data_IF_604019052387
#
_entry.id   IF_604019052387
#
_cell.length_a   1.000
_cell.length_b   1.000
_cell.length_c   1.000
_cell.angle_alpha   90.00
_cell.angle_beta   90.00
_cell.angle_gamma   90.00
#
_symmetry.space_group_name_H-M   'P 1'
#
loop_
_entity.id
_entity.type
_entity.pdbx_description
1 polymer ?
#
# COMPACT_ATOMS: atom_id res chain seq x y z
N UNK A 1 7.19 16.60 19.45
CA UNK A 1 7.15 17.37 17.83
C UNK A 1 5.61 16.50 17.67
N UNK A 2 4.36 17.40 17.47
CA UNK A 2 3.61 16.67 16.49
C UNK A 2 3.62 16.24 15.16
N UNK A 3 3.65 14.95 15.05
CA UNK A 3 3.26 15.20 13.05
C UNK A 3 1.99 15.16 12.69
N UNK A 4 1.87 16.37 11.83
CA UNK A 4 0.48 16.43 11.43
C UNK A 4 0.72 15.47 10.69
N UNK A 5 -0.30 14.65 10.99
CA UNK A 5 -0.82 13.73 9.33
C UNK A 5 -1.30 14.40 8.29
N UNK A 6 -0.75 14.61 7.54
CA UNK A 6 -1.41 15.01 5.91
C UNK A 6 -2.45 13.96 5.77
N UNK A 7 -3.24 14.72 5.34
CA UNK A 7 -4.85 14.04 5.07
C UNK A 7 -5.59 14.40 3.40
N UNK A 8 -5.98 14.16 3.33
CA UNK A 8 -6.56 14.70 1.26
C UNK A 8 -7.82 13.73 1.48
N UNK A 9 -8.60 14.33 0.58
CA UNK A 9 -9.82 14.30 0.39
C UNK A 9 -10.09 13.95 -1.23
N UNK A 10 -10.28 13.02 -1.63
CA UNK A 10 -10.60 13.18 -3.30
C UNK A 10 -11.75 11.97 -3.61
N UNK A 11 -12.65 12.56 -4.37
CA UNK A 11 -14.09 11.56 -4.99
C UNK A 11 -14.47 11.25 -3.20
N UNK A 12 -14.39 11.33 -2.77
CA UNK A 12 -14.90 10.93 -1.02
C UNK A 12 -14.30 9.75 -0.37
N UNK A 13 -13.25 9.59 -1.03
CA UNK A 13 -11.97 8.29 -0.68
C UNK A 13 -11.00 9.48 0.51
N UNK A 14 -10.63 9.15 1.61
CA UNK A 14 -9.94 9.74 2.14
C UNK A 14 -8.53 8.81 1.98
N UNK A 15 -6.97 9.95 1.95
CA UNK A 15 -6.20 9.39 1.86
C UNK A 15 -5.22 9.97 2.61
N UNK A 16 -3.70 9.60 2.83
CA UNK A 16 -2.71 9.63 3.43
C UNK A 16 -1.24 9.51 2.80
N UNK A 17 -0.74 10.33 3.19
CA UNK A 17 0.37 10.17 2.55
C UNK A 17 1.61 10.55 3.82
N UNK A 18 2.55 9.92 4.01
CA UNK A 18 3.99 9.99 4.64
C UNK A 18 5.07 11.52 4.08
N UNK A 19 4.47 12.56 4.57
CA UNK A 19 5.12 13.50 4.57
C UNK A 19 6.68 14.05 5.17
N UNK A 20 6.83 13.01 5.87
CA UNK A 20 8.92 13.30 5.99
C UNK A 20 9.63 12.56 5.13
N UNK A 21 9.66 11.98 3.90
CA UNK A 21 10.36 12.17 3.22
C UNK A 21 9.81 11.57 1.91
N UNK A 22 10.00 12.52 0.67
CA UNK A 22 9.61 12.65 -0.62
C UNK A 22 9.93 10.88 -1.03
N UNK A 23 9.26 10.36 -2.05
CA UNK A 23 9.52 9.34 -2.96
C UNK A 23 10.62 9.88 -4.23
N UNK A 24 10.89 11.39 -4.53
CA UNK A 24 11.42 11.70 -5.86
C UNK A 24 11.20 13.19 -5.42
N UNK A 25 12.21 14.13 -6.29
CA UNK A 25 12.24 15.43 -6.01
C UNK A 25 12.65 15.90 -7.52
N UNK A 26 11.96 16.64 -8.05
CA UNK A 26 11.67 16.73 -9.63
C UNK A 26 12.34 18.07 -9.71
N UNK A 27 13.41 18.51 -10.50
CA UNK A 27 13.85 20.40 -10.27
C UNK A 27 12.56 20.43 -11.65
N UNK A 28 12.57 21.74 -11.51
CA UNK A 28 11.64 22.21 -12.66
C UNK A 28 12.54 23.45 -13.01
N UNK A 29 12.09 23.64 -14.93
CA UNK A 29 12.88 25.14 -15.44
C UNK A 29 12.07 25.92 -14.99
N UNK A 30 10.64 26.13 -15.00
CA UNK A 30 9.57 26.70 -14.47
C UNK A 30 8.93 26.86 -13.43
N UNK A 31 7.95 27.56 -12.61
CA UNK A 31 7.47 27.37 -11.69
C UNK A 31 6.12 26.60 -12.33
N UNK A 32 5.49 25.53 -11.74
CA UNK A 32 4.78 24.83 -12.18
C UNK A 32 3.30 25.26 -11.30
N UNK A 33 1.90 25.01 -11.77
CA UNK A 33 0.75 25.65 -11.43
C UNK A 33 0.09 24.12 -9.71
N UNK A 34 1.24 23.76 -9.01
CA UNK A 34 1.13 23.47 -8.20
C UNK A 34 1.48 24.07 -6.95
N UNK A 35 0.68 24.46 -6.37
CA UNK A 35 0.92 25.57 -4.95
C UNK A 35 1.71 24.82 -4.36
N UNK A 36 2.09 25.71 -2.85
CA UNK A 36 2.15 24.77 -1.99
C UNK A 36 1.74 23.81 -1.03
N UNK A 37 0.09 23.81 -1.53
CA UNK A 37 -1.01 22.75 -1.32
C UNK A 37 -0.28 21.21 -1.70
N UNK A 38 -0.98 20.71 -1.49
CA UNK A 38 -0.59 19.34 -2.07
C UNK A 38 -1.56 18.84 -2.92
N UNK A 39 -0.79 18.40 -3.72
CA UNK A 39 -1.94 18.17 -5.67
C UNK A 39 -1.79 17.26 -5.99
N UNK A 40 -2.88 16.09 -5.96
CA UNK A 40 -3.14 14.90 -7.07
C UNK A 40 -2.07 14.60 -8.21
N UNK A 41 -1.59 13.93 -8.27
CA UNK A 41 -0.49 13.91 -9.76
C UNK A 41 -0.49 12.07 -10.30
N UNK A 42 -0.75 11.57 -11.31
CA UNK A 42 -0.38 10.09 -11.64
C UNK A 42 0.96 10.50 -12.64
N UNK A 43 1.79 9.69 -11.93
CA UNK A 43 3.03 9.54 -13.04
C UNK A 43 2.59 7.93 -13.93
N UNK A 44 3.33 8.34 -14.81
CA UNK A 44 3.02 7.53 -16.07
C UNK A 44 4.27 7.56 -16.64
N UNK A 45 4.79 5.47 -16.56
CA UNK A 45 6.05 5.71 -17.56
C UNK A 45 5.64 5.55 -19.29
N UNK A 46 5.94 5.86 -20.12
CA UNK A 46 5.92 5.40 -21.39
C UNK A 46 7.09 4.97 -21.88
N UNK A 47 6.85 3.79 -22.67
CA UNK A 47 7.74 3.23 -23.67
C UNK A 47 7.25 3.80 -25.22
N UNK A 48 8.89 3.94 -26.12
CA UNK A 48 8.94 4.00 -27.38
C UNK A 48 8.37 3.06 -28.19
N UNK A 49 6.82 3.32 -28.64
CA UNK A 49 6.44 2.67 -29.43
C UNK A 49 7.43 1.74 -30.73
N UNK A 50 7.29 0.92 -31.83
CA UNK A 50 7.86 0.35 -32.61
C UNK A 50 8.03 1.42 -34.03
N UNK A 51 6.68 1.77 -34.19
CA UNK A 51 6.28 2.66 -34.97
C UNK A 51 6.88 3.96 -34.67
N UNK A 52 7.58 4.47 -33.42
CA UNK A 52 7.97 5.69 -33.21
C UNK A 52 7.63 6.85 -32.73
N UNK A 53 6.11 7.06 -32.93
CA UNK A 53 5.19 8.23 -31.87
C UNK A 53 4.27 7.15 -31.29
N UNK A 54 4.21 7.78 -30.44
CA UNK A 54 3.10 7.78 -29.21
C UNK A 54 1.80 8.19 -28.93
N UNK A 55 0.89 7.45 -29.43
CA UNK A 55 -0.68 7.70 -29.24
C UNK A 55 -1.57 7.38 -28.41
N UNK A 56 -3.08 7.67 -28.62
CA UNK A 56 -3.29 7.31 -27.53
C UNK A 56 -4.02 5.58 -27.80
N UNK A 57 -3.65 4.88 -28.63
CA UNK A 57 -3.91 3.62 -29.00
C UNK A 57 -2.48 2.61 -28.11
N UNK A 58 -1.52 3.32 -27.52
CA UNK A 58 -0.86 2.91 -26.82
C UNK A 58 -0.99 3.52 -24.95
N UNK A 59 -1.61 4.98 -24.81
CA UNK A 59 -1.42 5.43 -23.40
C UNK A 59 -2.71 4.70 -23.00
N UNK A 60 -4.30 4.18 -23.68
CA UNK A 60 -5.32 3.84 -23.34
C UNK A 60 -5.45 2.74 -22.29
N UNK A 61 -4.90 1.60 -23.26
CA UNK A 61 -4.60 0.13 -22.69
C UNK A 61 -4.06 -0.13 -21.51
N UNK A 62 -2.71 1.52 -20.71
CA UNK A 62 -1.91 1.51 -20.07
C UNK A 62 -2.86 2.12 -18.51
N UNK A 63 -3.64 3.11 -18.83
CA UNK A 63 -4.62 3.70 -18.25
C UNK A 63 -5.83 2.87 -17.74
N UNK A 64 -6.29 1.74 -18.54
CA UNK A 64 -7.30 1.00 -18.42
C UNK A 64 -6.97 -0.15 -17.28
N UNK A 65 -5.43 -0.52 -17.52
CA UNK A 65 -4.55 -1.49 -16.79
C UNK A 65 -4.48 -0.92 -15.56
N UNK A 66 -4.20 -0.36 -15.75
CA UNK A 66 -3.51 0.90 -14.25
C UNK A 66 -5.26 0.76 -12.82
N UNK A 67 -6.04 1.56 -13.62
CA UNK A 67 -7.65 1.91 -12.88
C UNK A 67 -8.21 0.28 -12.74
N UNK A 68 -7.96 -0.70 -13.28
CA UNK A 68 -8.15 -1.95 -13.06
C UNK A 68 -7.14 -2.83 -12.16
N UNK A 69 -6.10 -2.63 -12.06
CA UNK A 69 -5.11 -3.51 -11.60
C UNK A 69 -4.97 -2.90 -9.78
N UNK A 70 -5.38 -1.17 -9.74
CA UNK A 70 -5.14 -0.65 -8.39
C UNK A 70 -6.05 0.17 -7.86
N UNK A 71 -6.86 -0.04 -6.28
CA UNK A 71 -7.74 0.10 -6.16
C UNK A 71 -7.56 1.56 -5.42
N UNK A 72 -6.54 1.91 -5.28
CA UNK A 72 -5.92 3.39 -4.85
C UNK A 72 -6.04 4.73 -5.74
N UNK A 73 -5.40 4.12 -6.90
CA UNK A 73 -5.99 5.37 -7.86
C UNK A 73 -7.15 5.48 -8.32
N UNK A 74 -7.46 6.47 -8.56
CA UNK A 74 -8.94 7.37 -9.29
C UNK A 74 -8.65 7.92 -10.28
N UNK A 75 -9.78 7.92 -10.75
CA UNK A 75 -9.66 9.14 -12.21
C UNK A 75 -9.51 10.28 -12.08
N UNK A 76 -9.62 11.01 -10.76
CA UNK A 76 -9.51 12.36 -10.51
C UNK A 76 -8.04 12.13 -10.11
N UNK A 77 -6.85 11.92 -10.18
CA UNK A 77 -5.14 11.40 -9.88
C UNK A 77 -4.83 12.11 -10.99
N UNK A 78 -6.02 12.13 -12.83
CA UNK A 78 -5.44 12.34 -13.81
C UNK A 78 -5.95 13.66 -14.29
N UNK A 79 -6.43 14.32 -13.00
CA UNK A 79 -6.02 16.09 -13.45
C UNK A 79 -4.88 16.42 -13.39
N UNK A 80 -3.80 16.20 -12.76
CA UNK A 80 -2.24 16.43 -12.96
C UNK A 80 -1.70 14.60 -13.39
N UNK A 81 -1.27 15.13 -14.65
CA UNK A 81 -0.37 13.85 -15.17
C UNK A 81 0.91 13.96 -15.32
N UNK A 82 2.33 13.10 -15.24
CA UNK A 82 3.19 13.16 -15.17
C UNK A 82 3.76 12.21 -16.26
N UNK A 83 4.33 12.27 -17.42
CA UNK A 83 4.85 10.85 -18.63
C UNK A 83 6.31 11.36 -18.91
N UNK A 84 7.15 9.92 -18.15
CA UNK A 84 8.14 9.80 -18.23
C UNK A 84 8.51 8.89 -19.37
N UNK A 85 9.68 8.19 -20.02
CA UNK A 85 9.90 8.03 -20.62
C UNK A 85 10.10 6.03 -19.38
N UNK A 86 10.03 4.97 -20.03
CA UNK A 86 10.08 3.82 -19.31
C UNK A 86 12.14 3.56 -19.62
N UNK A 87 12.64 4.17 -20.61
CA UNK A 87 13.80 4.01 -20.82
C UNK A 87 14.37 5.58 -20.30
N UNK A 88 15.12 5.66 -20.05
CA UNK A 88 15.49 7.67 -19.82
C UNK A 88 16.57 7.48 -21.04
N UNK A 89 17.19 6.86 -21.77
CA UNK A 89 18.14 6.95 -22.99
C UNK A 89 17.46 7.34 -24.05
N UNK A 90 15.83 6.63 -23.92
CA UNK A 90 15.18 7.04 -25.12
C UNK A 90 14.09 8.05 -25.13
N UNK A 91 14.26 8.77 -26.62
CA UNK A 91 13.35 9.91 -26.87
C UNK A 91 12.81 9.57 -28.15
N UNK A 92 11.31 9.91 -27.90
CA UNK A 92 10.60 9.78 -28.83
C UNK A 92 9.40 11.08 -28.98
N UNK A 93 8.72 10.87 -29.98
CA UNK A 93 7.51 12.21 -30.00
C UNK A 93 5.99 11.59 -29.66
N UNK A 94 5.61 12.47 -28.91
CA UNK A 94 3.98 12.00 -28.94
C UNK A 94 3.02 12.78 -29.58
N UNK A 95 1.78 11.75 -30.60
CA UNK A 95 1.02 12.91 -30.88
C UNK A 95 0.43 13.69 -30.25
N UNK A 96 -0.04 14.48 -30.90
CA UNK A 96 -1.16 15.88 -30.09
C UNK A 96 -2.34 14.85 -29.69
N UNK A 97 -2.75 13.42 -30.62
CA UNK A 97 -4.30 13.10 -29.85
C UNK A 97 -3.98 12.57 -28.99
N UNK A 98 -2.89 12.05 -28.34
CA UNK A 98 -2.86 11.73 -26.43
C UNK A 98 -2.96 12.64 -25.92
N UNK A 99 -2.87 13.78 -26.23
CA UNK A 99 -3.20 14.63 -25.42
C UNK A 99 -4.60 14.82 -25.51
N UNK A 100 -4.96 15.23 -26.30
CA UNK A 100 -6.46 15.29 -26.59
C UNK A 100 -7.32 14.26 -25.41
N UNK A 101 -6.52 12.98 -25.81
CA UNK A 101 -7.59 11.93 -24.84
C UNK A 101 -7.25 12.16 -23.88
N UNK A 102 -6.17 12.21 -22.97
CA UNK A 102 -5.52 12.98 -21.84
C UNK A 102 -6.75 14.08 -21.11
N UNK A 103 -6.93 15.18 -22.14
CA UNK A 103 -7.92 16.16 -21.66
C UNK A 103 -9.21 15.98 -21.71
N UNK A 104 -9.76 15.25 -22.68
CA UNK A 104 -11.67 15.11 -22.71
C UNK A 104 -11.54 13.92 -22.06
N UNK A 105 -11.05 12.94 -22.09
CA UNK A 105 -11.51 11.71 -21.24
C UNK A 105 -10.62 11.67 -20.10
N UNK A 106 -9.70 12.14 -19.66
CA UNK A 106 -8.98 11.82 -18.23
C UNK A 106 -9.27 12.99 -17.63
N UNK A 107 -9.67 14.30 -18.19
CA UNK A 107 -10.18 15.62 -17.25
C UNK A 107 -8.43 16.44 -16.83
N UNK A 108 -7.81 15.76 -17.49
CA UNK A 108 -6.11 16.34 -17.56
C UNK A 108 -6.73 17.81 -17.63
N UNK A 109 -5.93 18.60 -16.53
CA UNK A 109 -5.72 20.28 -16.43
C UNK A 109 -4.27 19.97 -16.68
N UNK A 110 -3.37 19.68 -16.14
CA UNK A 110 -1.72 19.75 -16.19
C UNK A 110 -1.57 18.64 -16.42
N UNK A 111 -0.55 18.95 -17.82
CA UNK A 111 0.84 18.01 -18.21
C UNK A 111 2.42 18.30 -18.05
N UNK A 112 2.67 17.27 -17.28
CA UNK A 112 4.02 17.12 -17.39
C UNK A 112 4.76 16.42 -17.82
N UNK A 113 5.78 16.92 -19.00
CA UNK A 113 7.08 15.77 -19.64
C UNK A 113 8.31 15.82 -19.13
N UNK A 114 8.57 14.79 -19.29
CA UNK A 114 10.01 14.92 -19.01
C UNK A 114 10.27 15.06 -20.59
N UNK A 115 11.39 15.84 -20.62
CA UNK A 115 12.44 16.38 -21.69
C UNK A 115 13.04 15.78 -22.40
N UNK A 116 12.88 14.33 -22.65
CA UNK A 116 13.28 13.37 -23.41
C UNK A 116 11.93 13.36 -24.24
N UNK A 117 10.91 13.44 -23.77
CA UNK A 117 9.35 12.75 -24.77
C UNK A 117 9.42 14.71 -24.99
N UNK A 118 9.15 14.28 -26.90
CA UNK A 118 8.61 15.77 -27.40
C UNK A 118 7.03 15.75 -28.16
N UNK A 119 6.37 16.74 -27.74
CA UNK A 119 4.91 16.75 -28.61
C UNK A 119 4.95 17.25 -30.21
N UNK A 120 4.72 16.47 -30.52
CA UNK A 120 4.43 16.37 -32.54
C UNK A 120 3.17 17.32 -32.53
N UNK A 121 3.71 19.10 -32.51
CA UNK A 121 2.43 19.67 -32.69
C UNK A 121 2.43 19.90 -34.21
N UNK A 122 1.29 19.73 -34.76
CA UNK A 122 0.65 20.28 -36.46
C UNK A 122 0.96 21.33 -36.60
N UNK A 123 1.10 22.45 -35.70
CA UNK A 123 1.60 23.95 -35.83
C UNK A 123 2.00 24.71 -34.59
N UNK A 124 2.91 25.11 -34.95
CA UNK A 124 3.41 26.27 -33.50
C UNK A 124 2.38 26.95 -32.37
N UNK A 125 1.84 27.09 -33.10
CA UNK A 125 0.59 27.76 -32.19
C UNK A 125 -1.05 26.96 -31.74
N UNK A 126 -0.90 25.28 -32.62
CA UNK A 126 -1.78 24.64 -31.81
C UNK A 126 -2.12 24.77 -30.17
N UNK A 127 -2.99 25.81 -29.55
CA UNK A 127 -2.70 25.60 -28.09
C UNK A 127 -4.82 24.08 -27.50
N UNK A 128 -3.60 23.85 -26.30
CA UNK A 128 -5.13 22.78 -26.20
C UNK A 128 -5.44 23.99 -24.64
N UNK A 129 -6.66 24.67 -24.90
CA UNK A 129 -6.79 25.60 -24.07
C UNK A 129 -7.42 25.82 -23.13
N UNK A 130 -7.64 24.29 -22.48
CA UNK A 130 -7.98 23.59 -21.26
C UNK A 130 -6.87 22.85 -20.27
N UNK A 131 -5.57 22.38 -21.46
CA UNK A 131 -4.72 21.63 -20.86
C UNK A 131 -3.12 22.68 -20.94
N UNK A 132 -2.60 22.99 -19.71
CA UNK A 132 -1.46 23.19 -19.37
C UNK A 132 -0.44 22.39 -19.43
N UNK A 133 0.96 22.66 -20.57
CA UNK A 133 1.79 21.51 -20.30
C UNK A 133 3.21 22.13 -19.98
N UNK A 134 3.76 21.60 -19.17
CA UNK A 134 5.10 21.69 -19.06
C UNK A 134 6.03 20.56 -19.06
N UNK A 135 7.40 21.18 -19.18
CA UNK A 135 8.44 20.00 -18.95
C UNK A 135 9.50 19.72 -17.98
N UNK A 136 10.23 18.90 -17.81
CA UNK A 136 10.77 19.10 -16.59
C UNK A 136 12.24 18.05 -16.73
N UNK A 137 13.36 18.05 -16.74
CA UNK A 137 14.50 18.06 -16.77
C UNK A 137 14.39 16.25 -16.53
N UNK A 138 14.85 15.39 -17.58
CA UNK A 138 14.85 14.00 -16.79
C UNK A 138 15.74 13.71 -15.15
N UNK A 139 14.61 13.27 -14.36
CA UNK A 139 14.56 13.44 -13.13
C UNK A 139 14.94 12.10 -12.13
N UNK A 140 14.76 12.36 -10.88
CA UNK A 140 14.90 11.43 -9.72
C UNK A 140 14.11 10.17 -10.10
N UNK A 141 12.88 10.31 -10.76
CA UNK A 141 12.18 9.01 -11.29
C UNK A 141 12.55 7.92 -11.96
N UNK A 142 12.69 6.63 -10.75
CA UNK A 142 13.41 5.23 -12.03
C UNK A 142 12.63 5.33 -13.12
N UNK A 143 12.95 4.22 -13.97
CA UNK A 143 12.71 4.13 -15.08
C UNK A 143 11.24 3.35 -15.30
N UNK A 144 10.83 3.13 -14.17
CA UNK A 144 9.55 2.41 -14.27
C UNK A 144 8.71 2.75 -13.36
N UNK A 145 8.79 3.79 -12.80
CA UNK A 145 8.17 4.22 -11.68
C UNK A 145 6.55 4.88 -11.97
N UNK A 146 5.55 4.03 -11.33
CA UNK A 146 4.30 4.42 -11.34
C UNK A 146 3.35 4.79 -10.55
N UNK A 147 2.27 5.50 -10.76
CA UNK A 147 1.20 5.38 -9.59
C UNK A 147 0.55 6.80 -9.60
N UNK A 148 -0.25 7.13 -8.53
CA UNK A 148 -0.81 7.88 -7.52
C UNK A 148 0.12 8.84 -7.14
N UNK A 149 0.66 10.13 -6.73
CA UNK A 149 1.27 10.91 -6.07
C UNK A 149 0.93 12.05 -5.61
N UNK A 150 0.90 12.58 -4.32
CA UNK A 150 0.30 13.90 -4.06
C UNK A 150 2.01 15.12 -4.35
N UNK A 151 1.88 15.64 -5.12
CA UNK A 151 3.24 16.44 -5.30
C UNK A 151 2.96 18.10 -4.51
N UNK A 152 4.23 18.16 -4.17
CA UNK A 152 4.18 19.60 -3.51
C UNK A 152 5.26 20.42 -3.99
N UNK A 153 5.08 22.19 -4.47
CA UNK A 153 6.10 22.42 -4.91
C UNK A 153 6.84 22.61 -3.33
N UNK A 154 7.91 23.17 -3.72
CA UNK A 154 8.83 23.55 -2.06
C UNK A 154 8.96 25.07 -2.49
N UNK A 155 8.70 25.49 -1.15
CA UNK A 155 8.66 27.21 -0.63
C UNK A 155 9.39 28.40 -1.41
N UNK A 156 11.10 27.54 -1.44
CA UNK A 156 12.10 28.23 -1.93
C UNK A 156 12.86 27.33 -3.37
N UNK A 157 12.62 27.42 -4.30
CA UNK A 157 13.17 26.39 -5.28
C UNK A 157 11.88 25.83 -6.83
N UNK A 158 12.36 26.32 -7.93
CA UNK A 158 12.24 25.54 -8.79
C UNK A 158 11.92 23.95 -8.48
N UNK A 159 11.54 23.34 -7.41
CA UNK A 159 12.03 21.76 -7.15
C UNK A 159 10.30 20.99 -6.75
N UNK A 160 9.75 19.83 -6.91
CA UNK A 160 8.58 19.40 -6.76
C UNK A 160 8.55 18.04 -6.26
N UNK A 161 8.15 17.63 -4.90
CA UNK A 161 8.21 16.92 -4.08
C UNK A 161 7.01 15.45 -4.49
N UNK A 162 7.28 14.63 -4.98
CA UNK A 162 6.24 13.76 -4.94
C UNK A 162 6.58 12.40 -3.99
N UNK A 163 5.50 12.32 -3.17
CA UNK A 163 5.18 11.82 -1.87
C UNK A 163 3.91 10.42 -2.25
N UNK A 164 4.05 9.28 -1.80
CA UNK A 164 3.93 8.43 -1.99
C UNK A 164 2.32 8.51 -1.41
N UNK A 165 1.22 7.96 -2.18
CA UNK A 165 -0.43 8.08 -1.68
C UNK A 165 -0.75 6.57 -1.04
N UNK A 166 -1.56 6.79 0.24
CA UNK A 166 -1.95 6.03 0.67
C UNK A 166 -3.69 5.62 1.06
N UNK A 167 -4.61 4.80 0.35
CA UNK A 167 -5.88 4.51 0.62
C UNK A 167 -6.50 4.42 1.88
N UNK A 168 -7.17 5.38 2.81
CA UNK A 168 -7.07 5.05 4.02
C UNK A 168 -8.79 4.02 3.92
N UNK A 169 -8.63 2.93 4.33
CA UNK A 169 -10.14 1.84 4.66
C UNK A 169 -10.21 1.86 6.18
N UNK A 170 -11.41 2.07 6.52
CA UNK A 170 -12.05 2.36 7.88
C UNK A 170 -12.57 0.34 7.92
N UNK A 171 -11.57 0.24 8.82
CA UNK A 171 -11.80 -1.54 9.63
C UNK A 171 -12.93 -1.55 10.99
N UNK A 172 -14.08 -1.67 9.87
CA UNK A 172 -15.90 -1.41 10.31
C UNK A 172 -14.96 -3.01 11.01
N UNK A 173 -15.15 -4.02 10.60
CA UNK A 173 -14.69 -5.31 11.55
C UNK A 173 -14.25 -5.52 12.61
N UNK A 174 -13.30 -4.29 12.99
CA UNK A 174 -12.56 -3.89 13.87
C UNK A 174 -11.76 -5.40 14.01
N UNK A 175 -10.31 -5.82 13.10
CA UNK A 175 -9.85 -6.61 13.00
C UNK A 175 -8.56 -6.31 13.15
N UNK A 176 -8.05 -4.97 13.06
CA UNK A 176 -6.97 -4.76 13.54
C UNK A 176 -6.59 -3.77 14.90
N UNK A 177 -5.40 -4.04 15.42
CA UNK A 177 -4.96 -3.20 16.48
C UNK A 177 -4.50 -1.58 16.08
N UNK A 178 -4.31 -1.66 15.08
CA UNK A 178 -3.65 -0.63 14.38
C UNK A 178 -3.19 -0.80 12.52
N UNK A 179 -3.70 0.19 11.94
CA UNK A 179 -2.98 0.75 10.58
C UNK A 179 -1.49 0.90 10.91
N UNK A 180 -0.64 0.75 10.07
CA UNK A 180 0.56 0.96 9.65
C UNK A 180 1.60 1.09 8.73
N UNK A 181 2.41 1.61 8.14
CA UNK A 181 3.07 2.42 7.21
C UNK A 181 4.91 2.47 7.22
N UNK A 182 5.53 2.21 6.59
CA UNK A 182 6.86 2.22 6.47
C UNK A 182 7.00 3.30 6.41
N UNK A 183 8.16 4.17 7.25
CA UNK A 183 9.06 5.53 7.35
C UNK A 183 10.06 5.28 6.11
N UNK A 184 10.37 4.49 5.74
CA UNK A 184 11.00 4.72 4.40
C UNK A 184 12.55 5.32 4.99
N UNK A 185 12.78 4.94 6.04
CA UNK A 185 14.20 5.52 6.53
C UNK A 185 15.47 4.71 6.15
N UNK A 186 15.26 4.28 5.45
CA UNK A 186 16.49 3.15 4.98
C UNK A 186 16.73 2.28 6.38
N UNK A 187 16.20 2.28 7.01
CA UNK A 187 15.96 1.28 8.42
C UNK A 187 14.92 0.32 8.50
N UNK A 188 14.16 0.02 8.19
CA UNK A 188 13.38 -0.76 8.11
C UNK A 188 12.16 -0.09 8.88
N UNK A 189 11.89 0.98 9.57
CA UNK A 189 11.25 1.39 10.78
C UNK A 189 9.60 1.41 9.88
N UNK A 190 9.12 1.18 10.76
CA UNK A 190 7.19 1.44 10.84
C UNK A 190 6.57 2.23 11.49
N UNK A 191 5.55 2.79 11.03
CA UNK A 191 4.99 3.69 12.20
C UNK A 191 3.67 3.34 12.15
N UNK A 192 2.98 3.85 13.19
CA UNK A 192 1.45 3.16 13.47
C UNK A 192 0.59 4.91 12.77
N UNK A 193 -0.07 4.84 12.18
CA UNK A 193 -1.38 5.68 11.96
C UNK A 193 -2.02 6.45 12.56
N UNK A 194 -2.56 5.81 13.92
CA UNK A 194 -3.24 6.37 14.66
C UNK A 194 -4.56 7.38 14.33
N UNK A 195 -4.81 6.62 13.49
CA UNK A 195 -6.41 7.30 12.77
C UNK A 195 -7.33 6.20 12.85
N UNK A 196 -8.87 6.99 13.59
CA UNK A 196 -10.11 6.18 13.71
C UNK A 196 -10.98 7.41 12.54
N UNK A 197 -11.73 6.79 12.48
CA UNK A 197 -13.44 7.34 11.39
C UNK A 197 -13.98 8.07 12.87
N UNK A 198 -15.15 8.45 12.12
CA UNK A 198 -16.36 8.86 13.06
C UNK A 198 -16.82 8.24 14.16
N UNK A 199 -16.57 6.61 13.43
CA UNK A 199 -17.56 5.80 14.10
C UNK A 199 -16.43 5.05 15.55
N UNK A 200 -14.62 5.59 15.27
CA UNK A 200 -13.80 4.57 16.15
C UNK A 200 -13.47 3.59 15.28
N UNK A 201 -13.44 3.00 14.14
CA UNK A 201 -13.01 2.31 13.71
C UNK A 201 -11.33 2.70 12.74
N UNK A 202 -10.23 2.00 13.37
CA UNK A 202 -9.03 1.87 12.76
C UNK A 202 -9.27 2.43 11.32
N UNK A 203 -8.68 3.43 11.02
CA UNK A 203 -7.68 3.35 9.75
C UNK A 203 -6.82 2.65 8.87
N UNK A 204 -6.70 2.33 8.03
CA UNK A 204 -5.63 1.54 7.72
C UNK A 204 -5.13 1.74 6.54
N UNK A 205 -3.90 1.83 6.37
CA UNK A 205 -3.30 3.09 5.22
C UNK A 205 -2.74 1.64 3.99
N UNK A 206 -3.76 2.07 2.84
CA UNK A 206 -3.13 1.07 1.92
C UNK A 206 -2.33 1.38 0.96
N UNK A 207 -1.36 0.92 0.86
CA UNK A 207 -0.54 1.77 -0.86
C UNK A 207 -1.33 1.56 -2.19
N UNK A 208 -0.76 2.11 -3.13
CA UNK A 208 -1.19 1.86 -4.41
C UNK A 208 -0.11 0.70 -4.93
N UNK A 209 -0.91 -0.39 -6.25
CA UNK A 209 0.02 -1.41 -6.59
C UNK A 209 0.78 -1.27 -7.27
N UNK A 210 0.68 0.04 -8.15
CA UNK A 210 1.63 0.28 -8.98
C UNK A 210 3.21 1.08 -8.73
N UNK A 211 3.21 0.94 -7.47
CA UNK A 211 4.74 1.27 -6.64
C UNK A 211 5.88 0.38 -6.74
N UNK A 212 4.83 -1.30 -7.62
CA UNK A 212 5.94 -2.62 -7.47
C UNK A 212 5.52 -2.92 -8.65
N UNK A 213 5.02 -2.50 -9.25
CA UNK A 213 4.56 -2.49 -10.78
C UNK A 213 6.07 -3.24 -11.85
N UNK A 214 6.73 -2.65 -11.75
CA UNK A 214 8.02 -3.24 -12.30
C UNK A 214 8.65 -4.26 -11.48
N UNK A 215 8.26 -4.35 -10.10
CA UNK A 215 9.06 -5.57 -8.97
C UNK A 215 8.96 -7.28 -9.72
N UNK A 216 10.14 -7.84 -10.30
CA UNK A 216 9.93 -9.00 -10.27
C UNK A 216 9.77 -9.31 -8.98
N UNK A 217 10.09 -9.32 -7.82
CA UNK A 217 9.83 -10.07 -6.42
C UNK A 217 8.31 -10.81 -6.29
N UNK A 218 8.04 -12.12 -6.16
CA UNK A 218 7.71 -12.86 -5.69
C UNK A 218 5.95 -11.92 -5.00
N UNK A 219 6.23 -11.50 -4.32
CA UNK A 219 5.10 -10.77 -3.80
C UNK A 219 4.65 -9.29 -3.69
N UNK A 220 5.72 -8.74 -4.79
CA UNK A 220 5.35 -7.37 -5.07
C UNK A 220 3.83 -6.57 -5.28
N UNK A 221 3.45 -6.05 -4.07
CA UNK A 221 2.04 -5.60 -4.69
C UNK A 221 1.47 -5.75 -3.69
N UNK A 222 1.91 -7.34 -2.86
CA UNK A 222 0.73 -8.16 -2.24
C UNK A 222 1.03 -7.56 -0.76
N UNK A 223 -0.51 -7.19 -0.71
CA UNK A 223 -0.57 -6.19 1.21
C UNK A 223 -0.68 -7.32 1.90
N UNK A 224 -0.48 -7.21 2.93
CA UNK A 224 -0.50 -8.28 4.53
C UNK A 224 -0.55 -7.22 5.78
N UNK A 225 -2.11 -8.55 6.68
CA UNK A 225 -2.04 -7.75 7.87
C UNK A 225 -1.39 -8.86 8.53
N UNK A 226 -0.63 -8.89 9.60
CA UNK A 226 0.06 -9.50 10.83
C UNK A 226 -0.59 -9.30 12.14
N UNK A 227 -0.32 -10.60 12.60
CA UNK A 227 -1.23 -10.80 13.99
C UNK A 227 -0.55 -10.40 15.18
N UNK A 228 -0.79 -9.40 15.75
CA UNK A 228 -0.06 -8.96 16.37
C UNK A 228 0.79 -9.40 17.72
N UNK A 229 1.52 -10.43 17.45
CA UNK A 229 2.46 -11.27 18.06
C UNK A 229 3.99 -11.56 17.59
N UNK A 230 4.18 -10.87 16.56
CA UNK A 230 5.11 -10.56 15.62
C UNK A 230 5.77 -9.04 15.70
N UNK A 231 7.09 -8.87 16.15
CA UNK A 231 7.85 -7.71 16.47
C UNK A 231 7.88 -7.07 14.72
N UNK A 232 7.71 -6.04 14.73
CA UNK A 232 7.85 -5.13 13.61
C UNK A 232 8.62 -3.88 13.82
N UNK A 233 9.83 -3.56 13.74
CA UNK A 233 10.77 -2.67 14.18
C UNK A 233 10.07 -1.22 13.94
N UNK A 234 9.79 -0.41 15.12
CA UNK A 234 9.63 0.84 15.56
C UNK A 234 7.60 1.18 15.86
N UNK A 235 7.54 -0.61 15.81
CA UNK A 235 5.60 -0.28 16.32
C UNK A 235 5.92 -1.38 17.60
N UNK A 236 4.47 -0.97 18.40
CA UNK A 236 4.30 -1.76 19.69
C UNK A 236 3.99 -3.08 19.12
N UNK A 237 4.02 -3.85 20.16
CA UNK A 237 3.44 -5.87 19.71
C UNK A 237 2.45 -5.83 20.97
N UNK A 238 1.33 -5.86 20.85
CA UNK A 238 0.83 -5.89 22.32
C UNK A 238 -0.06 -7.24 22.84
N UNK A 239 0.03 -8.39 22.11
CA UNK A 239 0.03 -10.08 22.17
C UNK A 239 -1.42 -9.95 22.38
N UNK A 240 -2.12 -8.73 22.11
CA UNK A 240 -3.44 -8.79 22.81
C UNK A 240 -3.63 -8.51 24.61
N UNK A 241 -2.67 -7.64 25.11
CA UNK A 241 -2.12 -7.47 26.09
C UNK A 241 -1.90 -6.23 26.52
N UNK A 242 -2.42 -5.24 27.36
CA UNK A 242 -1.98 -3.93 27.65
C UNK A 242 -1.06 -3.83 28.71
N UNK A 243 -0.85 -4.99 29.66
CA UNK A 243 0.65 -5.04 30.41
C UNK A 243 1.79 -5.56 29.37
N UNK A 244 1.33 -6.45 28.75
CA UNK A 244 2.46 -6.78 27.97
C UNK A 244 3.21 -5.70 27.17
N UNK A 245 1.99 -4.28 26.34
CA UNK A 245 2.53 -3.47 25.52
C UNK A 245 3.15 -2.97 26.53
N UNK A 246 2.61 -2.53 27.99
CA UNK A 246 3.10 -1.48 28.93
C UNK A 246 4.90 -1.81 29.38
N UNK A 247 4.77 -2.82 29.31
CA UNK A 247 6.12 -3.50 29.68
C UNK A 247 7.00 -3.33 28.68
N UNK A 248 6.93 -4.20 27.33
CA UNK A 248 7.96 -4.15 26.12
C UNK A 248 8.13 -3.21 25.47
N UNK A 249 7.21 -2.19 25.36
CA UNK A 249 6.93 -0.71 24.47
C UNK A 249 7.24 -1.05 22.86
N UNK A 250 7.47 0.19 22.12
CA UNK A 250 7.78 -0.42 20.70
C UNK A 250 9.34 -1.51 20.34
N UNK A 251 9.21 -1.99 19.26
CA UNK A 251 9.86 -3.30 18.86
C UNK A 251 11.07 -2.43 18.10
N UNK A 252 12.32 -2.81 18.76
CA UNK A 252 13.79 -2.03 17.83
C UNK A 252 13.99 -3.36 16.75
N UNK A 253 13.40 -4.23 16.42
CA UNK A 253 13.75 -5.73 15.13
C UNK A 253 12.13 -5.87 15.01
N UNK A 254 12.37 -6.24 13.63
CA UNK A 254 11.80 -6.86 12.82
C UNK A 254 11.70 -8.04 12.94
N UNK A 255 10.75 -9.72 13.22
CA UNK A 255 10.77 -10.94 13.22
C UNK A 255 11.42 -11.18 11.37
N UNK A 256 12.41 -11.94 11.90
CA UNK A 256 13.02 -12.94 10.44
C UNK A 256 12.15 -13.13 9.31
N UNK A 257 10.74 -13.78 9.94
CA UNK A 257 10.16 -14.67 9.18
C UNK A 257 9.15 -13.32 8.49
N UNK A 258 8.92 -12.22 9.21
CA UNK A 258 8.52 -11.15 8.34
C UNK A 258 9.44 -10.82 7.73
N UNK A 259 10.49 -10.28 7.91
CA UNK A 259 12.16 -9.13 6.96
C UNK A 259 11.82 -10.56 5.60
N UNK A 260 12.10 -11.73 5.69
CA UNK A 260 11.93 -12.44 4.43
C UNK A 260 10.50 -11.96 3.42
N UNK A 261 8.88 -12.02 4.28
CA UNK A 261 7.79 -11.29 3.22
C UNK A 261 8.36 -10.23 2.73
N UNK A 262 8.87 -9.06 3.69
CA UNK A 262 9.22 -7.61 2.75
C UNK A 262 10.34 -7.68 2.01
N UNK A 263 11.68 -8.68 2.31
CA UNK A 263 12.57 -8.45 1.00
C UNK A 263 11.83 -9.64 -0.34
N UNK A 264 10.99 -10.26 -0.35
CA UNK A 264 10.14 -10.57 -1.17
C UNK A 264 9.30 -9.55 -1.59
N UNK A 265 8.99 -8.72 -1.41
CA UNK A 265 7.96 -7.42 -2.04
C UNK A 265 6.57 -7.21 -0.95
N UNK A 266 6.53 -7.59 -0.18
CA UNK A 266 5.26 -7.82 0.21
C UNK A 266 5.01 -6.78 1.21
N UNK A 267 3.94 -5.54 1.25
CA UNK A 267 3.68 -5.02 2.14
C UNK A 267 2.71 -5.04 3.49
N UNK A 268 3.05 -4.68 4.86
CA UNK A 268 2.74 -4.78 5.70
C UNK A 268 1.74 -3.59 5.96
N UNK A 269 0.49 -3.74 6.00
CA UNK A 269 -0.70 -2.73 6.10
C UNK A 269 -1.11 -2.21 7.14
N UNK A 270 -0.72 -3.52 8.67
CA UNK A 270 -1.50 -3.53 9.60
C UNK A 270 -0.91 -4.40 10.91
N UNK A 271 -1.04 -4.19 11.83
CA UNK A 271 -1.19 -4.87 12.98
C UNK A 271 -2.79 -5.95 13.48
N UNK A 272 -2.99 -6.92 13.19
CA UNK A 272 -3.87 -7.75 12.91
C UNK A 272 -4.45 -8.38 14.36
N UNK A 273 -5.72 -8.28 15.61
CA UNK A 273 -5.77 -8.50 16.78
C UNK A 273 -5.29 -10.46 16.84
N UNK A 274 -5.25 -10.15 18.24
CA UNK A 274 -4.96 -11.97 18.94
C UNK A 274 -5.91 -11.60 19.67
N UNK A 275 -6.29 -12.50 20.73
CA UNK A 275 -6.28 -13.31 22.04
C UNK A 275 -5.12 -12.66 22.77
N UNK A 276 -5.37 -12.32 24.05
CA UNK A 276 -3.98 -12.49 24.50
C UNK A 276 -2.88 -13.66 25.19
N UNK A 277 -1.97 -13.39 24.46
CA UNK A 277 -0.91 -14.16 24.18
C UNK A 277 -0.92 -15.10 23.28
N UNK A 278 -2.06 -14.95 22.51
CA UNK A 278 -2.33 -15.86 21.89
C UNK A 278 -2.77 -17.31 22.44
N UNK A 279 -3.35 -17.41 23.23
CA UNK A 279 -3.89 -18.61 24.08
C UNK A 279 -4.86 -19.01 24.01
N UNK A 280 -5.38 -19.99 24.08
CA UNK A 280 -6.78 -20.86 24.14
C UNK A 280 -7.86 -20.12 24.80
N UNK A 281 -7.68 -19.07 25.32
CA UNK A 281 -8.76 -18.52 25.78
C UNK A 281 -10.08 -17.96 25.45
N UNK A 282 -11.47 -18.32 25.54
CA UNK A 282 -12.58 -17.75 25.04
C UNK A 282 -12.51 -16.19 24.92
N UNK A 283 -12.77 -15.93 24.00
CA UNK A 283 -13.05 -14.70 23.49
C UNK A 283 -13.54 -13.74 23.82
N UNK A 284 -14.67 -14.05 24.72
CA UNK A 284 -15.51 -13.26 25.31
C UNK A 284 -15.52 -12.70 26.77
N UNK A 285 -14.14 -13.30 27.82
CA UNK A 285 -14.00 -13.30 28.50
C UNK A 285 -12.82 -12.57 29.69
N UNK A 286 -12.46 -12.08 28.48
CA UNK A 286 -11.64 -10.68 28.78
C UNK A 286 -11.44 -9.51 28.83
N UNK A 287 -12.86 -9.04 28.21
CA UNK A 287 -13.46 -7.16 28.35
C UNK A 287 -12.25 -6.27 27.91
N UNK A 288 -11.06 -6.38 27.39
CA UNK A 288 -10.46 -5.40 26.82
C UNK A 288 -10.00 -4.94 25.98
N UNK A 289 -10.69 -6.06 24.89
CA UNK A 289 -10.42 -5.56 23.60
C UNK A 289 -11.81 -6.30 22.82
N UNK A 290 -12.76 -5.14 22.19
CA UNK A 290 -13.89 -5.61 20.97
C UNK A 290 -12.96 -6.13 20.10
N UNK A 291 -13.15 -8.02 20.29
CA UNK A 291 -13.11 -8.66 19.01
C UNK A 291 -13.44 -8.41 17.95
N UNK A 292 -12.80 -8.73 16.87
CA UNK A 292 -13.05 -8.62 15.65
C UNK A 292 -14.92 -9.23 14.87
N UNK A 293 -14.71 -8.27 14.43
CA UNK A 293 -16.30 -9.00 13.85
C UNK A 293 -16.47 -9.68 12.77
N UNK A 294 -17.01 -10.86 12.41
CA UNK A 294 -16.92 -11.97 10.94
C UNK A 294 -17.73 -10.97 9.99
N UNK A 295 -17.33 -11.02 8.87
CA UNK A 295 -18.13 -10.87 7.46
C UNK A 295 -19.55 -11.76 7.53
N UNK A 296 -19.20 -13.16 8.08
CA UNK A 296 -20.29 -14.35 8.01
C UNK A 296 -21.36 -14.42 9.55
N UNK A 297 -22.64 -14.66 8.71
CA UNK A 297 -23.35 -15.15 10.12
C UNK A 297 -23.49 -13.36 10.83
N UNK A 298 -23.82 -12.33 9.93
CA UNK A 298 -24.83 -11.22 10.39
C UNK A 298 -23.71 -10.43 11.83
N UNK A 299 -22.89 -11.05 11.52
CA UNK A 299 -21.35 -10.45 12.32
C UNK A 299 -21.04 -10.77 13.76
N UNK A 300 -22.22 -11.68 14.05
CA UNK A 300 -22.15 -12.84 15.34
C UNK A 300 -21.37 -14.30 15.42
N UNK A 301 -21.26 -14.09 14.13
CA UNK A 301 -20.20 -15.71 14.27
C UNK A 301 -19.10 -15.05 14.19
N UNK A 302 -17.91 -16.34 14.85
CA UNK A 302 -16.72 -15.84 15.64
C UNK A 302 -15.73 -16.53 14.51
N UNK A 303 -14.60 -15.53 14.18
CA UNK A 303 -13.37 -16.05 13.53
C UNK A 303 -12.64 -17.10 13.87
N UNK A 304 -13.09 -17.31 14.90
CA UNK A 304 -12.12 -18.89 15.84
C UNK A 304 -10.93 -17.87 16.66
N UNK A 305 -10.13 -18.20 17.31
CA UNK A 305 -8.52 -17.78 18.02
C UNK A 305 -7.85 -18.83 17.90
N UNK A 306 -6.54 -18.70 17.94
CA UNK A 306 -5.93 -17.46 18.56
C UNK A 306 -5.45 -16.37 17.14
N UNK A 307 -5.80 -16.80 16.21
CA UNK A 307 -5.79 -15.58 14.98
C UNK A 307 -6.81 -15.00 14.64
N UNK A 308 -7.56 -14.56 15.16
CA UNK A 308 -9.17 -13.81 15.30
C UNK A 308 -8.83 -12.83 13.75
N UNK A 309 -7.60 -11.93 14.37
CA UNK A 309 -7.82 -10.94 13.86
C UNK A 309 -7.52 -10.87 12.14
N UNK A 310 -6.39 -11.65 11.72
CA UNK A 310 -5.98 -12.65 10.70
C UNK A 310 -7.21 -13.01 9.82
N UNK A 311 -7.52 -14.14 10.47
CA UNK A 311 -8.60 -14.54 9.59
C UNK A 311 -10.18 -13.81 9.21
N UNK A 312 -10.56 -12.89 10.08
CA UNK A 312 -11.69 -11.96 9.71
C UNK A 312 -11.48 -11.07 9.12
N UNK A 313 -10.04 -10.61 9.53
CA UNK A 313 -9.29 -9.29 8.11
C UNK A 313 -9.69 -9.80 6.58
N UNK A 314 -9.25 -11.39 6.41
CA UNK A 314 -9.10 -12.10 5.96
C UNK A 314 -10.09 -12.09 4.86
N UNK A 315 -11.33 -12.54 5.72
CA UNK A 315 -12.65 -12.64 5.34
C UNK A 315 -13.39 -11.74 4.49
N UNK A 316 -12.95 -10.30 5.46
CA UNK A 316 -13.85 -9.10 5.17
C UNK A 316 -12.95 -8.07 4.06
N UNK A 317 -11.47 -7.94 3.66
CA UNK A 317 -11.23 -7.09 3.52
C UNK A 317 -10.75 -7.99 2.13
N UNK A 318 -11.54 -7.55 0.15
CA UNK A 318 -10.85 -7.00 -0.46
C UNK A 318 -9.59 -7.03 -0.93
N UNK A 319 -9.24 -5.47 -0.65
CA UNK A 319 -8.12 -5.11 -0.76
C UNK A 319 -6.93 -5.52 -0.24
N UNK A 320 -6.84 -6.47 0.79
CA UNK A 320 -5.50 -7.13 1.70
C UNK A 320 -5.60 -8.87 0.73
N UNK A 321 -4.33 -9.70 0.93
CA UNK A 321 -4.33 -10.11 -0.47
C UNK A 321 -4.00 -11.55 0.89
N UNK A 322 -3.03 -11.41 1.63
CA UNK A 322 -3.31 -12.32 2.80
C UNK A 322 -3.04 -11.87 4.09
N UNK A 323 -3.11 -12.46 4.99
CA UNK A 323 -2.71 -12.89 6.49
C UNK A 323 -1.73 -13.84 7.27
N UNK A 324 -0.96 -12.83 7.93
CA UNK A 324 -0.26 -13.88 8.95
C UNK A 324 -0.86 -14.29 10.72
N UNK A 325 -0.56 -16.06 10.71
CA UNK A 325 -0.54 -16.09 11.95
C UNK A 325 0.05 -16.93 12.44
N UNK A 326 -0.52 -17.98 14.00
CA UNK A 326 0.28 -18.50 13.97
C UNK A 326 -0.26 -19.51 14.66
N UNK A 327 0.56 -21.11 14.70
CA UNK A 327 -0.76 -21.90 15.01
C UNK A 327 0.02 -23.10 16.11
N UNK A 328 -0.09 -22.62 17.39
CA UNK A 328 0.21 -23.88 18.55
C UNK A 328 -0.44 -25.43 18.65
N UNK A 329 -2.10 -25.01 18.55
CA UNK A 329 -2.42 -26.29 18.52
C UNK A 329 -4.05 -26.01 17.65
N UNK A 330 -3.54 -25.41 16.56
CA UNK A 330 -4.93 -24.95 15.65
C UNK A 330 -5.42 -23.83 15.19
N UNK A 331 -4.66 -22.54 15.94
CA UNK A 331 -5.20 -21.48 15.79
C UNK A 331 -4.40 -20.71 14.43
N UNK A 332 -4.13 -21.62 13.84
CA UNK A 332 -4.50 -20.98 12.08
C UNK A 332 -5.48 -21.99 11.93
N UNK A 333 -5.55 -23.12 11.42
CA UNK A 333 -6.12 -24.44 10.80
C UNK A 333 -7.84 -23.73 11.64
N UNK A 334 -8.20 -23.88 12.89
CA UNK A 334 -9.51 -23.17 13.30
C UNK A 334 -10.15 -22.20 12.80
N UNK A 335 -9.43 -20.87 13.22
CA UNK A 335 -9.75 -19.77 12.39
C UNK A 335 -10.34 -19.94 11.14
N UNK A 336 -9.64 -20.68 10.17
CA UNK A 336 -9.90 -20.54 8.95
C UNK A 336 -10.49 -21.60 8.31
N UNK A 337 -11.10 -22.70 9.18
CA UNK A 337 -11.98 -23.15 8.74
C UNK A 337 -13.48 -22.43 9.04
N UNK A 338 -13.21 -21.93 10.32
CA UNK A 338 -14.92 -21.43 10.60
C UNK A 338 -14.99 -20.06 9.85
N UNK A 339 -13.84 -19.31 9.06
CA UNK A 339 -13.84 -18.13 8.25
C UNK A 339 -13.96 -18.40 6.89
N UNK A 340 -13.86 -19.61 6.00
CA UNK A 340 -13.99 -20.59 5.14
C UNK A 340 -12.72 -20.03 4.41
N UNK A 341 -11.67 -20.20 5.05
CA UNK A 341 -10.23 -19.61 4.36
C UNK A 341 -9.37 -20.75 3.77
N UNK A 342 -8.21 -20.92 3.48
CA UNK A 342 -7.26 -21.42 3.46
C UNK A 342 -6.12 -21.11 4.43
N UNK A 343 -5.71 -22.02 5.07
CA UNK A 343 -4.53 -21.73 6.26
C UNK A 343 -3.88 -22.96 6.72
N UNK A 344 -2.46 -22.98 7.02
CA UNK A 344 -1.58 -24.35 7.26
C UNK A 344 -1.26 -24.32 9.01
N UNK A 345 -0.72 -24.90 8.91
CA UNK A 345 0.19 -25.30 10.14
C UNK A 345 1.38 -26.04 9.56
N UNK A 346 2.00 -24.99 9.22
CA UNK A 346 3.43 -25.76 8.12
C UNK A 346 4.37 -26.66 9.27
N UNK A 347 5.18 -27.27 8.42
CA UNK A 347 6.42 -28.94 8.86
C UNK A 347 6.71 -27.69 10.43
N UNK A 348 7.11 -28.56 11.61
CA UNK A 348 7.50 -27.41 12.77
C UNK A 348 9.01 -27.36 12.07
N UNK A 349 9.56 -25.83 12.32
CA UNK A 349 10.90 -25.16 12.49
C UNK A 349 11.22 -25.03 10.98
N UNK A 350 10.62 -24.72 10.04
CA UNK A 350 10.63 -24.63 8.75
C UNK A 350 10.24 -22.90 8.35
N UNK A 351 9.51 -22.08 9.07
CA UNK A 351 9.94 -20.81 9.57
C UNK A 351 10.31 -20.66 10.89
N UNK A 352 11.14 -19.68 11.05
CA UNK A 352 11.89 -18.97 12.24
C UNK A 352 10.77 -18.15 13.47
N UNK A 353 10.81 -18.86 14.60
CA UNK A 353 9.77 -18.11 15.48
C UNK A 353 11.02 -16.73 16.11
N UNK A 354 11.96 -16.47 15.65
CA UNK A 354 12.62 -15.23 16.12
C UNK A 354 11.79 -13.77 16.55
N UNK A 355 11.72 -13.11 17.23
CA UNK A 355 10.88 -11.64 17.22
C UNK A 355 9.44 -12.27 17.29
N UNK A 356 8.77 -13.07 17.88
CA UNK A 356 7.59 -13.39 18.27
C UNK A 356 7.42 -13.54 19.14
N UNK A 357 6.13 -13.40 19.76
CA UNK A 357 5.81 -14.04 21.02
C UNK A 357 5.08 -15.35 21.04
N UNK A 358 5.79 -16.23 21.63
CA UNK A 358 5.88 -17.86 21.70
C UNK A 358 4.74 -18.33 22.65
N UNK A 359 4.25 -19.04 22.75
CA UNK A 359 3.22 -19.70 23.42
C UNK A 359 3.73 -21.01 23.98
N UNK A 360 4.12 -21.71 22.54
CA UNK A 360 5.00 -23.24 23.40
C UNK A 360 5.52 -23.65 22.05
N UNK A 361 6.93 -22.83 22.00
CA UNK A 361 7.86 -22.85 21.50
C UNK A 361 8.11 -24.19 20.50
N UNK A 362 7.91 -25.03 21.03
CA UNK A 362 8.43 -26.83 20.14
C UNK A 362 6.43 -27.15 19.64
N UNK A 363 6.09 -26.24 19.76
CA UNK A 363 4.55 -26.76 18.82
C UNK A 363 4.03 -25.38 18.06
N UNK A 364 4.59 -24.00 18.39
CA UNK A 364 4.43 -22.71 18.04
C UNK A 364 4.96 -23.20 16.25
N UNK A 365 4.01 -22.91 15.32
CA UNK A 365 4.65 -22.29 13.80
C UNK A 365 4.28 -21.11 13.04
N UNK A 366 4.48 -20.46 12.75
CA UNK A 366 3.90 -19.36 11.95
C UNK A 366 3.01 -19.84 10.56
N UNK A 367 2.21 -19.35 10.35
CA UNK A 367 1.13 -19.45 9.20
C UNK A 367 0.14 -18.62 8.62
N UNK A 368 0.17 -18.80 6.93
CA UNK A 368 -1.00 -17.38 6.73
C UNK A 368 -2.09 -18.33 6.12
N UNK A 369 -3.33 -16.99 6.18
CA UNK A 369 -4.51 -16.77 5.89
C UNK A 369 -4.63 -16.62 3.87
N UNK A 370 -4.88 -17.32 3.07
CA UNK A 370 -5.95 -16.95 2.05
C UNK A 370 -7.17 -17.09 1.53
N UNK A 371 -7.56 -16.60 0.41
CA UNK A 371 -9.27 -16.73 0.03
C UNK A 371 -8.86 -17.83 -1.25
N UNK A 372 -7.68 -17.95 -2.22
CA UNK A 372 -7.06 -18.41 -2.64
C UNK A 372 -6.18 -19.62 -3.04
N UNK A 373 -6.34 -20.68 -3.34
CA UNK A 373 -5.17 -21.86 -3.07
C UNK A 373 -4.09 -21.69 -4.35
N UNK A 374 -4.28 -20.98 -5.25
CA UNK A 374 -3.07 -19.99 -6.18
C UNK A 374 -2.25 -19.25 -5.50
N UNK A 375 -3.14 -18.28 -4.91
CA UNK A 375 -2.07 -17.27 -3.73
C UNK A 375 -1.35 -18.04 -2.44
N UNK A 376 -1.81 -19.00 -2.42
CA UNK A 376 -1.83 -19.71 -0.92
C UNK A 376 -0.18 -20.33 -0.95
N UNK A 377 -0.50 -21.19 -2.36
CA UNK A 377 1.04 -21.70 -2.86
C UNK A 377 2.03 -20.81 -2.85
N UNK A 378 1.79 -19.48 -4.06
CA UNK A 378 2.80 -18.30 -4.12
C UNK A 378 3.03 -17.82 -2.89
N UNK A 379 2.48 -18.17 -1.78
CA UNK A 379 2.78 -16.91 -0.90
C UNK A 379 4.10 -18.04 0.47
N UNK A 380 3.50 -19.13 0.32
CA UNK A 380 4.22 -20.70 0.51
C UNK A 380 5.75 -20.59 0.13
N UNK A 381 5.86 -20.63 -1.22
CA UNK A 381 6.77 -20.64 -1.81
C UNK A 381 8.26 -19.91 -1.76
N UNK A 382 7.18 -18.55 -1.35
CA UNK A 382 8.31 -17.05 -1.21
C UNK A 382 8.49 -17.19 0.03
N UNK A 383 7.97 -17.30 1.18
CA UNK A 383 8.01 -17.30 2.71
C UNK A 383 8.63 -18.29 3.24
#
# INVERSE_FOLDING_TARGET
>A
MLYVLLQYDLDDIQYFTPYHQSSCTLRTATTLPIGETFTPIVVIPVSKPDEGIFTPQHLRPLIESYLQQDDVLTQSFFNTVLLHPEDRSTKFDIDISALVYLMREMDAKILILDESLKINLPSPRTVLPSLSVHTVPSGCLSDKTAGPYLARSQLFGNEIDLFPVYRLYADYYRTFVSGVYPLNDGLGTYRVLGKVDEFGNQMIPVPSRLYTIDSEKPLAGERVGVKDIYYIKGLPTTAGSRTYTAWRGTANTTASSMVKLQNEGAEIVGKAKTVAYASSGMVVSLGLVRYPFSPRGDLYQSCGSSSSGPACAMAAYHWLDFTVGSDTAGSVRGPAAVAGLYGNKPTQGIINLDGLVQVLKWTDTPGIFTRSPAKFKKILDAW
#
